data_IF_891057047813
#
_entry.id   IF_891057047813
#
_cell.length_a   1.000
_cell.length_b   1.000
_cell.length_c   1.000
_cell.angle_alpha   90.00
_cell.angle_beta   90.00
_cell.angle_gamma   90.00
#
_symmetry.space_group_name_H-M   'P 1'
#
loop_
_entity.id
_entity.type
_entity.pdbx_description
1 polymer ?
#
# COMPACT_ATOMS: atom_id res chain seq x y z
N UNK A 1 -30.27 -15.73 -19.58
CA UNK A 1 -29.46 -16.72 -18.57
C UNK A 1 -28.46 -17.73 -18.97
N UNK A 2 -27.66 -17.29 -19.95
CA UNK A 2 -26.44 -18.39 -20.36
C UNK A 2 -25.46 -17.16 -20.13
N UNK A 3 -25.58 -15.88 -20.74
CA UNK A 3 -24.41 -15.11 -20.38
C UNK A 3 -24.01 -15.02 -19.09
N UNK A 4 -25.00 -14.89 -17.92
CA UNK A 4 -24.41 -14.97 -16.64
C UNK A 4 -23.32 -16.25 -15.98
N UNK A 5 -23.34 -17.57 -16.82
CA UNK A 5 -22.89 -18.58 -16.15
C UNK A 5 -21.60 -18.26 -16.35
N UNK A 6 -21.08 -17.75 -17.53
CA UNK A 6 -20.07 -17.52 -18.25
C UNK A 6 -18.93 -16.33 -17.80
N UNK A 7 -19.68 -15.04 -17.28
CA UNK A 7 -19.08 -13.92 -16.53
C UNK A 7 -18.71 -14.47 -15.39
N UNK A 8 -19.38 -15.47 -14.30
CA UNK A 8 -19.87 -15.87 -12.93
C UNK A 8 -18.82 -16.59 -13.17
N UNK A 9 -18.14 -17.67 -13.59
CA UNK A 9 -17.08 -18.77 -14.09
C UNK A 9 -15.83 -17.65 -14.09
N UNK A 10 -15.25 -16.73 -14.97
CA UNK A 10 -14.69 -15.68 -14.57
C UNK A 10 -14.18 -14.78 -13.53
N UNK A 11 -15.03 -14.36 -12.68
CA UNK A 11 -15.26 -14.16 -11.48
C UNK A 11 -14.94 -14.87 -10.52
N UNK A 12 -15.31 -16.02 -10.19
CA UNK A 12 -15.34 -17.33 -9.47
C UNK A 12 -13.79 -17.57 -9.57
N UNK A 13 -12.73 -16.50 -9.72
CA UNK A 13 -11.68 -16.73 -9.47
C UNK A 13 -11.49 -17.08 -7.91
N UNK A 14 -11.03 -18.29 -7.66
CA UNK A 14 -10.03 -19.25 -6.61
C UNK A 14 -10.23 -18.23 -5.47
N UNK A 15 -10.99 -18.58 -4.38
CA UNK A 15 -10.60 -18.05 -2.75
C UNK A 15 -9.76 -19.50 -2.61
N UNK A 16 -8.36 -18.81 -2.81
CA UNK A 16 -7.39 -18.97 -2.79
C UNK A 16 -6.56 -18.17 -1.15
N UNK A 17 -6.67 -18.81 0.04
CA UNK A 17 -6.03 -18.04 1.08
C UNK A 17 -5.60 -16.86 1.11
N UNK A 18 -5.92 -15.58 1.00
CA UNK A 18 -5.75 -14.07 1.12
C UNK A 18 -4.53 -14.23 1.52
N UNK A 19 -3.30 -14.87 1.20
CA UNK A 19 -2.12 -14.15 2.61
C UNK A 19 -1.80 -13.28 2.01
N UNK A 20 -1.23 -12.61 3.23
CA UNK A 20 -0.02 -11.32 3.62
C UNK A 20 0.64 -10.93 2.30
N UNK A 21 1.40 -11.76 1.42
CA UNK A 21 1.91 -11.66 0.70
C UNK A 21 1.00 -11.28 -0.92
N UNK A 22 0.15 -11.65 -0.98
CA UNK A 22 -0.52 -11.03 -2.74
C UNK A 22 -1.20 -9.61 -2.43
N UNK A 23 -1.49 -9.07 -0.92
CA UNK A 23 -1.81 -7.69 -0.47
C UNK A 23 -0.57 -7.21 -0.91
N UNK A 24 0.63 -7.27 -0.34
CA UNK A 24 1.86 -6.80 -0.58
C UNK A 24 2.87 -6.57 -2.15
N UNK A 25 2.22 -8.21 -2.83
CA UNK A 25 2.21 -8.25 -4.31
C UNK A 25 1.44 -6.68 -4.93
N UNK A 26 0.37 -6.67 -4.75
CA UNK A 26 -0.98 -5.93 -5.01
C UNK A 26 -0.24 -4.46 -4.95
N UNK A 27 0.29 -4.17 -3.60
CA UNK A 27 0.67 -3.03 -3.45
C UNK A 27 1.73 -2.50 -3.82
N UNK A 28 2.69 -2.96 -4.31
CA UNK A 28 3.93 -3.21 -5.03
C UNK A 28 3.78 -2.25 -6.61
N UNK A 29 2.30 -3.73 -6.90
CA UNK A 29 1.98 -3.61 -8.54
C UNK A 29 1.30 -1.86 -8.81
N UNK A 30 0.56 -1.83 -7.37
CA UNK A 30 0.19 -0.09 -7.80
C UNK A 30 1.31 0.61 -7.26
N UNK A 31 1.77 1.07 -6.83
CA UNK A 31 2.89 1.80 -7.15
C UNK A 31 3.72 1.89 -7.81
N UNK A 32 4.28 0.84 -8.25
CA UNK A 32 5.09 0.91 -9.95
C UNK A 32 4.47 1.53 -11.04
N UNK A 33 2.88 1.45 -11.01
CA UNK A 33 1.90 1.78 -12.27
C UNK A 33 1.78 3.61 -11.63
N UNK A 34 1.61 3.67 -10.60
CA UNK A 34 1.05 5.04 -10.03
C UNK A 34 2.72 5.84 -10.44
N UNK A 35 3.75 5.01 -10.16
CA UNK A 35 5.39 6.05 -10.49
C UNK A 35 5.23 6.31 -11.94
N UNK A 36 4.89 5.35 -12.74
CA UNK A 36 5.13 5.22 -14.48
C UNK A 36 3.74 6.51 -15.36
N UNK A 37 2.75 6.51 -14.46
CA UNK A 37 1.72 7.34 -14.54
C UNK A 37 2.15 8.67 -14.53
N UNK A 38 2.90 9.01 -13.40
CA UNK A 38 3.37 10.14 -12.97
C UNK A 38 4.55 10.99 -14.40
N UNK A 39 5.52 9.87 -14.16
CA UNK A 39 6.35 9.99 -15.59
C UNK A 39 5.89 10.29 -16.99
N UNK A 40 4.96 9.21 -17.25
CA UNK A 40 4.03 9.73 -18.55
C UNK A 40 3.26 10.88 -18.80
N UNK A 41 2.51 11.02 -17.03
CA UNK A 41 1.80 12.41 -17.52
C UNK A 41 2.70 13.37 -17.79
N UNK A 42 3.36 13.69 -16.20
CA UNK A 42 4.91 15.07 -16.47
C UNK A 42 5.67 14.93 -18.24
N UNK A 43 5.90 13.83 -18.84
CA UNK A 43 6.60 13.68 -20.35
C UNK A 43 5.57 14.07 -20.98
N UNK A 44 4.57 14.19 -20.83
CA UNK A 44 3.39 14.57 -21.67
C UNK A 44 3.17 16.29 -22.07
N UNK A 45 3.05 16.70 -20.24
CA UNK A 45 2.75 18.09 -20.23
C UNK A 45 3.99 19.04 -20.38
N UNK A 46 5.38 18.61 -20.10
CA UNK A 46 6.80 19.21 -20.25
C UNK A 46 7.46 19.08 -21.40
N UNK A 47 7.15 17.69 -22.15
CA UNK A 47 7.68 17.50 -23.49
C UNK A 47 9.44 17.09 -23.25
N UNK A 48 9.80 17.08 -21.41
CA UNK A 48 11.00 17.08 -21.75
C UNK A 48 11.25 15.36 -20.77
N UNK A 49 12.22 14.75 -20.69
CA UNK A 49 12.22 13.27 -20.32
C UNK A 49 13.34 13.40 -18.77
N UNK A 50 14.29 14.30 -19.05
CA UNK A 50 14.72 15.03 -17.73
C UNK A 50 14.01 15.52 -16.64
N UNK A 51 12.92 16.10 -16.76
CA UNK A 51 12.31 16.79 -16.08
C UNK A 51 11.06 15.93 -15.76
N UNK A 52 10.58 14.80 -16.57
CA UNK A 52 9.68 13.97 -16.33
C UNK A 52 10.43 13.02 -15.29
N UNK A 53 11.84 12.72 -15.09
CA UNK A 53 12.51 11.61 -14.49
C UNK A 53 12.33 12.27 -13.08
N UNK A 54 12.73 13.78 -13.35
CA UNK A 54 12.75 14.58 -12.29
C UNK A 54 11.75 14.94 -10.91
N UNK A 55 10.66 14.63 -11.56
CA UNK A 55 9.20 14.52 -10.99
C UNK A 55 9.06 12.84 -10.20
N UNK A 56 9.39 12.05 -11.49
CA UNK A 56 8.97 11.08 -10.85
C UNK A 56 9.71 10.16 -9.68
N UNK A 57 11.15 10.54 -10.04
CA UNK A 57 12.17 10.56 -8.37
C UNK A 57 11.85 11.55 -7.25
N UNK A 58 10.78 12.61 -7.73
CA UNK A 58 10.48 13.48 -6.45
C UNK A 58 9.59 12.62 -5.68
N UNK A 59 8.49 12.34 -6.83
CA UNK A 59 7.89 11.35 -6.00
C UNK A 59 7.50 10.35 -4.94
N UNK A 60 8.98 9.24 -6.01
CA UNK A 60 8.98 8.66 -4.82
C UNK A 60 9.50 8.59 -3.62
N UNK A 61 10.51 9.45 -3.64
CA UNK A 61 11.29 10.11 -2.11
C UNK A 61 10.21 10.81 -1.72
N UNK A 62 9.48 11.50 -1.67
CA UNK A 62 8.34 12.34 -1.14
C UNK A 62 7.63 10.49 -0.87
N UNK A 63 6.98 9.84 -1.23
CA UNK A 63 6.35 8.81 -0.14
C UNK A 63 6.75 8.43 0.54
N UNK A 64 8.33 7.78 0.30
CA UNK A 64 9.29 7.01 1.30
C UNK A 64 8.78 7.94 2.83
N UNK A 65 9.36 9.14 2.64
CA UNK A 65 9.07 9.98 3.78
C UNK A 65 8.03 10.09 4.19
N UNK A 66 6.54 9.95 3.37
CA UNK A 66 5.37 10.17 4.07
C UNK A 66 5.01 8.56 4.30
N UNK A 67 5.15 7.73 4.29
CA UNK A 67 5.12 6.82 4.81
C UNK A 67 5.73 6.01 5.93
N UNK A 68 7.07 6.75 5.93
CA UNK A 68 7.65 6.24 7.28
C UNK A 68 7.44 7.31 8.48
N UNK A 69 6.62 8.56 8.04
CA UNK A 69 6.55 9.36 9.07
C UNK A 69 4.88 8.77 9.39
N UNK A 70 3.93 8.28 8.48
CA UNK A 70 2.95 7.87 8.32
C UNK A 70 2.85 6.46 9.31
N UNK A 71 3.72 5.85 9.81
CA UNK A 71 4.17 4.62 10.13
C UNK A 71 4.42 4.92 11.83
N UNK A 72 5.35 5.90 12.00
CA UNK A 72 5.60 6.67 12.96
C UNK A 72 4.43 7.15 13.75
N UNK A 73 3.65 7.79 13.37
CA UNK A 73 2.54 8.61 13.87
C UNK A 73 1.43 7.52 14.54
N UNK A 74 1.11 6.54 13.49
CA UNK A 74 0.12 5.63 13.60
C UNK A 74 0.98 4.83 14.64
N UNK A 75 2.21 4.40 14.85
CA UNK A 75 2.64 3.62 15.93
C UNK A 75 2.46 4.44 17.30
N UNK A 76 2.95 5.66 17.22
CA UNK A 76 2.62 6.29 18.63
C UNK A 76 1.28 6.15 18.99
N UNK A 77 0.34 6.68 17.51
CA UNK A 77 -1.44 6.73 18.42
C UNK A 77 -1.70 5.57 18.78
N UNK A 78 -1.34 4.47 18.03
CA UNK A 78 -2.17 2.86 18.43
C UNK A 78 -1.36 2.17 19.76
N UNK A 79 -0.15 2.77 20.56
CA UNK A 79 0.30 2.31 21.74
C UNK A 79 -0.84 2.72 22.82
N UNK A 80 -1.49 1.30 23.16
CA UNK A 80 -2.08 0.98 23.79
C UNK A 80 -1.43 0.71 24.55
N UNK A 81 -1.56 1.40 26.10
CA UNK A 81 -0.92 1.30 27.14
C UNK A 81 -1.16 -0.10 27.81
N UNK A 82 -0.22 -1.18 27.37
CA UNK A 82 -0.98 -2.58 28.17
C UNK A 82 -0.60 -1.88 29.81
N UNK A 83 -2.02 -2.46 30.34
CA UNK A 83 -1.98 -1.97 31.41
C UNK A 83 -1.61 -3.52 32.11
N UNK A 84 -0.31 -3.52 32.85
CA UNK A 84 0.45 -4.37 33.88
C UNK A 84 -0.64 -4.74 34.41
N UNK A 85 -0.85 -6.23 34.12
CA UNK A 85 -1.74 -7.06 35.55
C UNK A 85 -1.27 -6.87 36.83
N UNK A 86 -1.18 -5.78 37.44
CA UNK A 86 -1.39 -6.40 39.01
C UNK A 86 -0.41 -7.19 39.44
N UNK A 87 0.33 -6.81 40.41
CA UNK A 87 1.52 -7.56 41.06
C UNK A 87 0.68 -7.96 42.62
N UNK A 88 -0.58 -8.36 42.50
CA UNK A 88 -1.09 -8.78 43.88
C UNK A 88 -1.66 -10.41 43.50
N UNK A 89 -0.24 -11.19 42.99
CA UNK A 89 -0.13 -12.53 43.69
C UNK A 89 0.99 -12.59 44.29
N UNK A 90 1.67 -11.87 45.07
CA UNK A 90 2.97 -11.83 45.48
C UNK A 90 2.60 -11.77 47.36
N UNK A 91 1.14 -12.10 47.57
CA UNK A 91 0.95 -10.91 49.23
C UNK A 91 -0.53 -12.24 49.66
N UNK A 92 -0.89 -13.30 49.08
CA UNK A 92 -1.81 -14.09 49.25
C UNK A 92 -1.31 -15.93 49.58
#
# INVERSE_FOLDING_TARGET
>A
MILDQHIKKWFESKKGTDSNLKSLMKSISWRIVGTIDTIVISFIVTGQLTMALSIGSVEVVSKILLYYLHERVWESATKTKEHEPEKEYARS
#
